data_IF_514089256000
#
_entry.id   IF_514089256000
#
_cell.length_a   1.000
_cell.length_b   1.000
_cell.length_c   1.000
_cell.angle_alpha   90.00
_cell.angle_beta   90.00
_cell.angle_gamma   90.00
#
_symmetry.space_group_name_H-M   'P 1'
#
loop_
_entity.id
_entity.type
_entity.pdbx_description
1 polymer ?
#
# COMPACT_ATOMS: atom_id res chain seq x y z
N UNK A 1 -14.32 0.53 -1.37
CA UNK A 1 -14.84 -0.82 -0.62
C UNK A 1 -16.19 -0.05 -1.03
N UNK A 2 -16.80 1.31 -0.88
CA UNK A 2 -18.02 2.14 -0.89
C UNK A 2 -18.34 2.34 0.68
N UNK A 3 -19.39 2.97 1.06
CA UNK A 3 -19.53 3.18 2.49
C UNK A 3 -20.34 2.26 2.73
N UNK A 4 -20.48 2.16 4.39
CA UNK A 4 -20.93 1.23 5.33
C UNK A 4 -21.34 1.78 6.18
N UNK A 5 -22.72 1.02 6.58
CA UNK A 5 -23.33 1.57 7.87
C UNK A 5 -22.51 1.87 9.35
N UNK A 6 -22.89 2.39 10.33
CA UNK A 6 -22.17 2.52 11.69
C UNK A 6 -22.38 0.73 12.14
N UNK A 7 -20.74 0.59 12.72
CA UNK A 7 -20.29 -0.78 12.87
C UNK A 7 -20.71 -1.55 12.80
N UNK A 8 -20.32 -1.52 11.19
CA UNK A 8 -20.32 -3.04 10.25
C UNK A 8 -18.93 -3.63 10.94
N UNK A 9 -19.57 -4.90 10.77
CA UNK A 9 -18.32 -5.83 11.17
C UNK A 9 -18.41 -6.90 9.37
N UNK A 10 -17.21 -6.48 8.62
CA UNK A 10 -16.88 -7.82 7.71
C UNK A 10 -16.74 -8.73 7.83
N UNK A 11 -16.89 -10.12 6.65
CA UNK A 11 -16.88 -11.25 6.96
C UNK A 11 -15.88 -12.01 6.37
N UNK A 12 -15.45 -13.46 6.26
CA UNK A 12 -14.38 -14.15 5.54
C UNK A 12 -15.58 -13.84 3.55
N UNK A 13 -16.24 -13.35 3.40
CA UNK A 13 -17.41 -13.13 2.23
C UNK A 13 -16.72 -11.74 1.83
N UNK A 14 -17.08 -11.06 3.03
CA UNK A 14 -15.95 -9.51 2.14
C UNK A 14 -14.89 -9.36 2.12
N UNK A 15 -14.36 -10.11 2.87
CA UNK A 15 -13.04 -10.31 2.12
C UNK A 15 -12.66 -10.74 1.13
N UNK A 16 -13.28 -12.35 0.60
CA UNK A 16 -13.17 -12.63 -0.73
C UNK A 16 -13.47 -11.86 -1.66
N UNK A 17 -14.65 -10.89 -1.42
CA UNK A 17 -15.31 -10.05 -2.68
C UNK A 17 -14.41 -8.81 -2.97
N UNK A 18 -13.36 -8.28 -1.59
CA UNK A 18 -12.22 -7.23 -2.04
C UNK A 18 -11.46 -8.10 -2.78
N UNK A 19 -11.03 -9.06 -2.36
CA UNK A 19 -9.87 -10.03 -3.04
C UNK A 19 -9.90 -10.20 -4.36
N UNK A 20 -11.42 -9.95 -4.76
CA UNK A 20 -11.82 -10.48 -6.46
C UNK A 20 -12.11 -9.13 -6.49
N UNK A 21 -11.75 -7.81 -6.41
CA UNK A 21 -11.62 -6.81 -6.54
C UNK A 21 -11.02 -5.86 -6.84
N UNK A 22 -10.05 -6.36 -5.72
CA UNK A 22 -8.27 -5.75 -6.01
C UNK A 22 -7.75 -6.55 -7.29
N UNK A 23 -8.07 -7.96 -7.31
CA UNK A 23 -7.41 -8.75 -8.08
C UNK A 23 -7.40 -7.71 -9.85
N UNK A 24 -9.03 -7.97 -9.85
CA UNK A 24 -9.59 -7.48 -11.63
C UNK A 24 -9.24 -5.95 -11.29
N UNK A 25 -8.91 -5.27 -10.42
CA UNK A 25 -8.45 -3.99 -10.63
C UNK A 25 -6.57 -3.80 -11.04
N UNK A 26 -5.72 -4.43 -10.57
CA UNK A 26 -4.51 -5.07 -10.42
C UNK A 26 -4.09 -5.41 -12.12
N UNK A 27 -5.15 -6.12 -12.94
CA UNK A 27 -5.21 -6.30 -14.07
C UNK A 27 -5.04 -4.99 -15.38
N UNK A 28 -5.61 -4.21 -14.43
CA UNK A 28 -5.30 -2.90 -15.25
C UNK A 28 -3.99 -2.07 -15.74
N UNK A 29 -3.63 -2.13 -16.79
CA UNK A 29 -2.51 -1.49 -17.49
C UNK A 29 -1.52 -0.69 -16.28
N UNK A 30 -2.33 0.32 -15.84
CA UNK A 30 -1.72 1.36 -14.97
C UNK A 30 -1.38 0.45 -13.44
N UNK A 31 -2.00 -0.30 -13.16
CA UNK A 31 -1.88 -0.86 -11.97
C UNK A 31 -1.03 -1.30 -10.94
N UNK A 32 0.22 -1.70 -12.15
CA UNK A 32 1.15 -2.29 -12.05
C UNK A 32 2.16 -1.14 -11.49
N UNK A 33 1.69 0.47 -11.23
CA UNK A 33 2.39 1.17 -10.44
C UNK A 33 2.25 1.07 -8.72
N UNK A 34 1.22 -0.12 -8.54
CA UNK A 34 1.63 -0.85 -7.07
C UNK A 34 2.53 -0.97 -6.84
N UNK A 35 3.00 -1.94 -8.10
CA UNK A 35 4.74 -2.54 -7.49
C UNK A 35 5.71 -1.53 -7.36
N UNK A 36 5.80 -0.57 -7.95
CA UNK A 36 6.87 0.55 -7.48
C UNK A 36 6.53 1.09 -6.49
N UNK A 37 5.36 0.95 -5.37
CA UNK A 37 5.18 1.76 -4.41
C UNK A 37 5.98 1.30 -3.14
N UNK A 38 6.57 0.38 -3.22
CA UNK A 38 7.01 -0.68 -2.15
C UNK A 38 6.03 -0.85 -1.12
N UNK A 39 6.54 -1.49 0.16
CA UNK A 39 5.59 -1.68 1.27
C UNK A 39 4.46 -2.85 1.04
N UNK A 40 3.46 -1.97 1.98
CA UNK A 40 2.05 -3.01 1.42
C UNK A 40 1.80 -2.93 0.26
N UNK A 41 1.23 -1.83 -0.20
CA UNK A 41 1.09 -1.94 -1.39
C UNK A 41 1.77 -2.98 -2.43
N UNK A 42 3.31 -3.11 -2.23
CA UNK A 42 3.96 -3.76 -3.36
C UNK A 42 3.66 -5.00 -2.83
N UNK A 43 3.37 -5.88 -1.54
CA UNK A 43 3.13 -6.65 -1.38
C UNK A 43 1.40 -7.52 -1.12
N UNK A 44 1.03 -6.59 -1.64
CA UNK A 44 -0.49 -6.78 -1.89
C UNK A 44 -0.40 -7.15 -3.42
N UNK A 45 0.41 -6.58 -4.31
CA UNK A 45 0.05 -6.42 -5.74
C UNK A 45 1.18 -7.68 -6.42
N UNK A 46 1.97 -7.78 -5.58
CA UNK A 46 3.03 -8.85 -6.09
C UNK A 46 2.82 -10.43 -6.15
N UNK A 47 1.83 -10.58 -5.56
CA UNK A 47 1.53 -12.03 -5.55
C UNK A 47 0.57 -12.17 -6.53
N UNK A 48 -0.14 -11.29 -7.06
CA UNK A 48 -1.08 -10.92 -8.39
C UNK A 48 -0.19 -11.38 -9.22
N UNK A 49 0.12 -10.01 -9.49
CA UNK A 49 0.90 -9.85 -10.33
C UNK A 49 2.48 -10.25 -11.19
N UNK A 50 3.02 -10.65 -10.12
CA UNK A 50 3.97 -11.34 -10.27
C UNK A 50 5.12 -10.28 -10.54
N UNK A 51 6.50 -10.22 -9.99
CA UNK A 51 7.66 -9.93 -9.82
C UNK A 51 7.59 -8.74 -11.64
N UNK A 52 7.34 -9.63 -12.48
CA UNK A 52 7.87 -9.69 -13.65
C UNK A 52 6.98 -8.38 -14.65
N UNK A 53 5.87 -8.07 -14.25
CA UNK A 53 4.83 -7.31 -14.77
C UNK A 53 5.03 -5.84 -14.19
N UNK A 54 5.88 -5.41 -13.81
CA UNK A 54 6.49 -3.95 -13.96
C UNK A 54 7.04 -4.01 -15.15
N UNK A 55 7.34 -4.62 -15.84
CA UNK A 55 8.33 -4.10 -16.97
C UNK A 55 7.58 -4.13 -18.35
N UNK A 56 6.66 -4.53 -18.29
CA UNK A 56 5.52 -4.45 -18.88
C UNK A 56 4.44 -2.72 -19.34
N UNK A 57 5.18 -1.77 -18.92
CA UNK A 57 4.44 -0.43 -19.24
C UNK A 57 5.53 0.61 -19.63
N UNK A 58 5.46 1.71 -19.72
CA UNK A 58 3.98 2.34 -19.27
C UNK A 58 2.53 2.50 -19.87
N UNK A 59 1.56 1.91 -19.13
CA UNK A 59 0.42 1.80 -19.77
C UNK A 59 0.20 3.53 -20.84
N UNK A 60 -0.73 3.52 -21.92
CA UNK A 60 -1.12 4.51 -21.99
C UNK A 60 -2.04 5.76 -21.56
N UNK A 61 -2.41 5.23 -20.61
CA UNK A 61 -3.05 6.33 -19.19
C UNK A 61 -2.00 6.79 -18.33
N UNK A 62 -0.46 6.42 -18.77
CA UNK A 62 0.36 7.67 -18.12
C UNK A 62 0.99 8.45 -19.27
N UNK A 63 0.50 8.71 -19.91
CA UNK A 63 0.73 9.63 -20.98
C UNK A 63 0.14 10.95 -20.74
N UNK A 64 -1.36 10.68 -20.22
CA UNK A 64 -2.08 11.81 -19.60
C UNK A 64 -2.21 11.91 -18.17
N UNK A 65 -1.83 10.85 -17.09
CA UNK A 65 -2.33 10.87 -16.06
C UNK A 65 -0.97 9.99 -15.08
N UNK A 66 0.52 10.03 -16.05
CA UNK A 66 1.34 9.04 -15.10
C UNK A 66 1.96 10.05 -14.52
N UNK A 67 2.97 9.25 -13.40
CA UNK A 67 3.89 10.83 -13.22
C UNK A 67 5.42 11.14 -13.96
N UNK A 68 5.00 12.27 -14.25
CA UNK A 68 6.07 12.70 -15.31
C UNK A 68 6.92 13.34 -14.72
N UNK A 69 8.86 13.13 -14.80
CA UNK A 69 10.27 13.21 -14.52
C UNK A 69 10.65 13.58 -16.40
N UNK A 70 11.50 15.28 -15.52
CA UNK A 70 12.00 16.12 -16.39
C UNK A 70 13.39 16.27 -16.43
N UNK A 71 14.41 15.40 -17.04
CA UNK A 71 15.76 15.28 -16.81
C UNK A 71 16.55 15.26 -18.14
N UNK A 72 17.62 16.31 -18.18
CA UNK A 72 17.97 17.19 -19.36
C UNK A 72 17.35 17.57 -20.51
N UNK A 73 15.87 17.97 -20.37
CA UNK A 73 14.76 18.85 -21.12
C UNK A 73 14.03 17.38 -21.96
N UNK A 74 14.26 16.31 -21.31
CA UNK A 74 13.44 14.73 -22.13
C UNK A 74 12.32 14.62 -20.94
N UNK A 75 11.01 14.22 -21.63
CA UNK A 75 10.20 13.80 -20.75
C UNK A 75 9.99 12.32 -20.55
N UNK A 76 10.01 11.90 -19.14
CA UNK A 76 9.93 10.48 -18.36
C UNK A 76 8.74 10.74 -17.79
N UNK A 77 7.52 9.63 -18.56
CA UNK A 77 6.29 9.21 -17.89
C UNK A 77 6.53 8.19 -17.80
N UNK A 78 5.54 7.81 -16.25
CA UNK A 78 5.32 6.25 -15.55
C UNK A 78 4.03 6.30 -15.20
N UNK A 79 3.33 4.95 -15.10
CA UNK A 79 2.27 4.97 -13.78
C UNK A 79 1.62 5.51 -12.93
N UNK A 80 0.78 5.96 -12.52
CA UNK A 80 0.91 6.59 -11.36
C UNK A 80 -0.67 6.10 -10.70
N UNK A 81 -0.80 5.34 -9.03
CA UNK A 81 -2.05 5.59 -8.72
C UNK A 81 -2.09 6.48 -7.65
N UNK A 82 -3.46 6.87 -7.93
CA UNK A 82 -4.12 7.86 -7.00
C UNK A 82 -4.37 7.54 -5.81
N UNK A 83 -4.72 8.54 -4.46
CA UNK A 83 -4.55 8.31 -3.29
C UNK A 83 -6.19 7.18 -3.00
N UNK A 84 -7.26 7.12 -3.99
CA UNK A 84 -8.12 6.17 -3.79
C UNK A 84 -7.94 5.08 -4.33
N UNK A 85 -7.10 4.41 -5.16
CA UNK A 85 -7.03 3.47 -5.72
C UNK A 85 -5.76 2.61 -4.75
N UNK A 86 -4.73 3.42 -4.04
CA UNK A 86 -4.18 2.73 -2.89
C UNK A 86 -4.74 2.61 -1.99
N UNK A 87 -5.78 3.36 -1.06
CA UNK A 87 -6.99 2.86 -0.14
C UNK A 87 -7.35 1.72 -1.01
N UNK A 88 -8.11 1.77 -2.40
CA UNK A 88 -8.49 0.85 -2.53
C UNK A 88 -8.00 -0.57 -2.94
N UNK A 89 -6.69 -0.77 -2.64
CA UNK A 89 -5.75 -2.32 -2.95
C UNK A 89 -5.61 -2.33 -1.55
N UNK A 90 -5.53 -1.49 -0.36
CA UNK A 90 -5.25 -1.36 1.02
C UNK A 90 -6.57 -1.96 1.61
N UNK A 91 -7.71 -2.13 1.05
CA UNK A 91 -8.96 -2.56 1.56
C UNK A 91 -9.64 -1.76 2.33
N UNK A 92 -9.32 -0.61 1.98
CA UNK A 92 -10.08 0.79 2.79
C UNK A 92 -11.95 0.70 2.23
N UNK A 93 -12.29 0.48 3.80
CA UNK A 93 -13.74 1.13 3.82
C UNK A 93 -14.35 2.08 4.44
N UNK A 94 -15.18 3.11 3.95
CA UNK A 94 -15.65 4.53 4.55
C UNK A 94 -17.02 3.93 5.31
N UNK A 95 -16.90 3.99 7.04
CA UNK A 95 -18.05 3.24 7.56
C UNK A 95 -18.26 4.77 8.63
N UNK A 96 -19.64 4.53 8.35
CA UNK A 96 -20.36 6.19 9.08
C UNK A 96 -20.06 5.84 10.69
N UNK A 97 -19.68 7.14 10.91
CA UNK A 97 -19.23 7.28 12.84
C UNK A 97 -21.02 7.13 13.51
N UNK A 98 -21.86 7.75 13.16
CA UNK A 98 -23.81 8.21 13.08
C UNK A 98 -23.61 9.36 14.16
N UNK A 99 -22.43 10.17 13.72
CA UNK A 99 -22.28 11.72 13.83
C UNK A 99 -22.39 12.53 12.39
N UNK A 100 -23.43 12.57 11.64
CA UNK A 100 -23.95 12.97 10.65
C UNK A 100 -23.53 12.29 9.74
N UNK A 101 -23.08 13.37 8.85
CA UNK A 101 -22.06 12.36 7.57
C UNK A 101 -20.16 12.41 7.38
N UNK A 102 -20.18 12.16 9.09
CA UNK A 102 -18.94 12.25 9.14
C UNK A 102 -18.35 10.03 8.76
N UNK A 103 -17.63 9.96 7.89
CA UNK A 103 -16.61 8.92 7.73
C UNK A 103 -15.35 8.49 8.53
N UNK A 104 -15.43 7.10 9.18
CA UNK A 104 -14.00 6.49 9.92
C UNK A 104 -13.60 5.63 8.50
N UNK A 105 -11.96 5.53 8.05
CA UNK A 105 -11.65 4.86 7.33
C UNK A 105 -11.20 3.44 8.16
N UNK A 106 -11.80 2.33 7.96
CA UNK A 106 -11.16 0.78 8.37
C UNK A 106 -11.02 0.25 7.20
N UNK A 107 -9.81 -0.81 7.63
CA UNK A 107 -9.45 -1.20 6.52
C UNK A 107 -8.87 -2.61 6.83
N UNK A 108 -8.67 -3.53 5.64
CA UNK A 108 -8.09 -5.02 5.83
C UNK A 108 -6.71 -5.21 5.95
N UNK A 109 -6.09 -4.02 5.46
CA UNK A 109 -4.30 -3.99 5.60
C UNK A 109 -4.27 -2.07 6.20
N UNK A 110 -3.20 -2.12 6.37
CA UNK A 110 -2.91 -0.66 6.91
C UNK A 110 -2.90 0.18 5.62
N UNK A 111 -3.17 1.40 5.44
CA UNK A 111 -2.82 2.59 4.29
C UNK A 111 -1.76 2.13 4.57
N UNK A 112 -1.20 2.78 2.86
CA UNK A 112 0.44 2.84 2.16
C UNK A 112 1.23 4.00 3.61
N UNK A 113 -0.05 4.99 3.46
CA UNK A 113 0.73 6.19 4.74
C UNK A 113 1.00 6.28 5.89
N UNK A 114 -0.02 5.02 6.73
CA UNK A 114 0.30 4.55 7.91
C UNK A 114 1.59 3.11 8.04
N UNK A 115 1.60 2.11 7.22
CA UNK A 115 2.69 1.29 6.44
C UNK A 115 4.31 2.17 6.48
N UNK A 116 4.25 3.65 5.84
CA UNK A 116 5.60 4.15 5.86
C UNK A 116 6.01 4.54 7.10
N UNK A 117 5.22 4.86 7.82
CA UNK A 117 5.32 5.57 9.45
C UNK A 117 5.26 4.35 10.54
N UNK A 118 5.23 3.39 9.77
CA UNK A 118 5.71 2.20 11.06
C UNK A 118 7.01 1.85 10.86
N UNK A 119 7.35 0.62 12.54
CA UNK A 119 8.85 0.25 12.10
C UNK A 119 9.11 -0.70 11.38
N UNK A 120 8.39 -1.13 10.42
CA UNK A 120 8.54 -2.13 9.19
C UNK A 120 9.48 -1.58 8.21
N UNK A 121 8.75 -0.25 7.90
CA UNK A 121 9.39 0.77 6.60
C UNK A 121 11.07 0.76 6.77
N UNK A 122 11.74 0.00 6.45
CA UNK A 122 13.24 0.04 6.54
C UNK A 122 13.92 0.42 4.93
N UNK A 123 13.32 0.80 3.80
CA UNK A 123 13.34 1.26 2.56
C UNK A 123 13.40 -0.27 2.05
N UNK A 124 12.71 -1.30 2.53
CA UNK A 124 12.78 -2.75 1.62
C UNK A 124 11.77 -3.55 2.67
N UNK A 125 11.39 -4.22 1.67
CA UNK A 125 10.31 -6.07 2.88
C UNK A 125 11.12 -6.49 3.20
N UNK A 126 11.50 -6.63 4.64
CA UNK A 126 12.16 -7.17 5.24
C UNK A 126 11.18 -8.62 5.71
N UNK A 127 12.03 -10.17 6.22
CA UNK A 127 11.18 -11.15 6.88
C UNK A 127 10.38 -10.71 7.98
N UNK A 128 10.48 -9.69 9.19
CA UNK A 128 9.98 -9.18 9.84
C UNK A 128 8.25 -9.00 8.91
N UNK A 129 8.51 -8.06 8.09
CA UNK A 129 7.18 -7.33 7.48
C UNK A 129 6.49 -8.72 7.17
N UNK A 130 6.90 -9.41 6.17
CA UNK A 130 6.45 -10.69 5.87
C UNK A 130 6.13 -11.95 6.80
N UNK A 131 6.62 -11.89 8.19
CA UNK A 131 6.24 -12.57 9.11
C UNK A 131 4.96 -11.79 9.73
N UNK A 132 4.71 -10.82 9.80
CA UNK A 132 3.57 -9.83 10.21
C UNK A 132 2.38 -9.61 9.51
N UNK A 133 2.61 -9.92 7.55
CA UNK A 133 1.97 -9.86 6.89
C UNK A 133 1.34 -11.22 6.55
N UNK A 134 1.69 -12.58 6.91
CA UNK A 134 1.31 -13.58 7.07
C UNK A 134 0.30 -13.96 8.48
N UNK A 135 0.69 -13.40 9.45
CA UNK A 135 0.10 -13.27 10.31
C UNK A 135 -0.99 -13.08 10.65
N UNK A 136 -1.37 -11.69 10.47
CA UNK A 136 -2.40 -11.22 9.58
C UNK A 136 -3.03 -11.61 8.63
N UNK A 137 -2.67 -12.26 7.52
CA UNK A 137 -3.11 -13.22 6.41
C UNK A 137 -4.26 -13.98 7.33
N UNK A 138 -3.39 -14.94 8.24
CA UNK A 138 -3.56 -16.34 9.00
C UNK A 138 -4.84 -15.80 9.62
N UNK A 139 -5.12 -14.80 10.61
CA UNK A 139 -6.41 -13.99 11.12
C UNK A 139 -7.47 -13.60 10.42
N UNK A 140 -6.98 -13.35 9.02
CA UNK A 140 -8.01 -12.91 8.11
C UNK A 140 -8.78 -14.18 7.58
N UNK A 141 -8.18 -15.32 7.28
CA UNK A 141 -8.49 -16.32 6.87
C UNK A 141 -9.48 -17.39 7.70
N UNK A 142 -9.28 -17.14 8.81
CA UNK A 142 -9.36 -17.79 10.33
C UNK A 142 -11.07 -17.24 10.67
N UNK A 143 -11.02 -15.84 10.02
CA UNK A 143 -12.57 -14.58 10.36
C UNK A 143 -12.48 -14.43 11.44
N UNK A 144 -10.83 -14.12 12.06
CA UNK A 144 -10.70 -13.72 13.34
C UNK A 144 -9.92 -12.20 13.64
N UNK A 145 -9.99 -11.44 12.10
CA UNK A 145 -9.31 -10.20 11.98
C UNK A 145 -10.90 -9.71 11.74
N UNK A 146 -10.54 -8.48 12.65
CA UNK A 146 -11.26 -7.07 12.07
C UNK A 146 -10.42 -5.89 11.55
N UNK A 147 -11.55 -5.36 11.06
CA UNK A 147 -11.33 -3.99 10.02
C UNK A 147 -10.57 -3.59 11.21
N UNK A 148 -9.32 -2.42 10.82
CA UNK A 148 -8.48 -1.71 11.62
C UNK A 148 -8.45 -0.18 11.08
N UNK A 149 -8.94 0.79 11.89
CA UNK A 149 -8.56 2.26 11.86
C UNK A 149 -7.06 2.58 11.99
N UNK A 150 -6.59 3.69 11.00
CA UNK A 150 -5.34 3.94 11.65
C UNK A 150 -4.55 4.24 12.67
N UNK A 151 -5.21 4.57 13.78
CA UNK A 151 -4.63 4.41 15.66
C UNK A 151 -4.35 2.96 15.69
N UNK A 152 -5.14 2.22 15.26
CA UNK A 152 -5.42 0.73 15.46
C UNK A 152 -4.21 0.03 15.02
N UNK A 153 -3.65 0.45 13.55
CA UNK A 153 -2.53 -0.35 12.94
C UNK A 153 -1.15 0.41 13.77
N UNK A 154 -1.28 1.94 13.97
CA UNK A 154 0.23 1.75 14.92
C UNK A 154 0.31 1.18 16.08
N UNK A 155 -1.03 0.83 17.18
CA UNK A 155 -0.11 -0.02 17.82
C UNK A 155 -0.06 -1.28 17.73
N UNK A 156 -0.15 -1.99 16.19
CA UNK A 156 -0.10 -2.89 16.00
C UNK A 156 1.08 -2.73 15.47
N UNK A 157 2.21 -2.26 14.98
CA UNK A 157 3.53 -1.98 14.81
C UNK A 157 4.51 -1.83 15.81
N UNK A 158 4.16 -1.06 16.92
CA UNK A 158 4.97 -1.68 18.35
C UNK A 158 5.67 -0.27 18.09
N UNK A 159 6.35 0.11 19.74
CA UNK A 159 7.11 1.47 19.39
C UNK A 159 7.86 2.16 18.74
N UNK A 160 7.53 3.00 17.99
CA UNK A 160 8.56 4.24 16.64
C UNK A 160 9.93 4.67 17.65
N UNK A 161 10.58 3.44 17.76
CA UNK A 161 12.13 4.39 17.86
C UNK A 161 12.93 4.25 16.59
N UNK A 162 13.91 3.64 16.95
CA UNK A 162 14.93 3.23 15.78
C UNK A 162 14.71 3.17 14.22
N UNK A 163 13.88 2.92 13.94
CA UNK A 163 13.62 2.05 12.20
C UNK A 163 13.08 3.50 11.78
N UNK A 164 12.69 4.24 11.74
CA UNK A 164 12.59 5.62 10.80
C UNK A 164 13.82 6.62 10.65
N UNK A 165 14.74 6.42 11.51
CA UNK A 165 15.98 6.95 11.06
C UNK A 165 17.05 6.44 10.47
N UNK A 166 16.51 4.95 10.46
CA UNK A 166 17.51 4.18 9.78
C UNK A 166 17.15 3.82 7.91
N UNK A 167 15.30 4.14 7.89
CA UNK A 167 15.15 4.48 6.57
C UNK A 167 15.48 5.73 5.74
N UNK A 168 15.46 6.75 6.32
CA UNK A 168 15.64 8.04 6.26
C UNK A 168 17.47 8.40 5.53
N UNK A 169 18.54 7.28 6.77
CA UNK A 169 19.97 7.00 6.65
C UNK A 169 20.13 6.07 5.10
N UNK A 170 19.38 5.08 5.14
CA UNK A 170 19.19 4.39 3.97
C UNK A 170 19.12 5.33 2.80
N UNK A 171 18.00 6.67 2.22
CA UNK A 171 17.64 6.84 1.09
C UNK A 171 18.53 8.13 0.75
N UNK A 172 19.05 8.79 2.20
CA UNK A 172 20.57 9.65 1.91
C UNK A 172 21.69 8.72 1.70
N UNK A 173 21.69 7.47 2.06
CA UNK A 173 23.01 6.69 1.01
C UNK A 173 23.01 6.23 0.23
N UNK A 174 21.84 6.05 0.00
CA UNK A 174 21.78 5.48 -1.62
C UNK A 174 21.55 6.90 -2.59
N UNK A 175 21.02 8.19 -2.05
CA UNK A 175 21.21 9.21 -2.87
C UNK A 175 22.23 9.58 -3.40
N UNK A 176 23.64 9.46 -2.55
CA UNK A 176 24.83 10.01 -2.29
C UNK A 176 25.24 8.56 -3.28
N UNK A 177 25.45 7.80 -3.05
CA UNK A 177 25.24 6.54 -4.12
C UNK A 177 25.15 6.81 -5.41
N UNK A 178 23.76 7.71 -6.20
CA UNK A 178 23.57 7.53 -7.12
C UNK A 178 23.99 8.91 -7.82
N UNK A 179 24.43 9.59 -7.18
CA UNK A 179 24.80 11.33 -7.50
C UNK A 179 26.91 10.90 -7.71
N UNK A 180 27.05 9.23 -7.40
CA UNK A 180 28.32 9.35 -7.39
C UNK A 180 29.57 9.73 -6.32
N UNK A 181 28.67 10.31 -5.59
CA UNK A 181 29.65 10.55 -4.30
C UNK A 181 29.96 8.93 -3.59
N UNK A 182 30.97 8.72 -3.39
CA UNK A 182 31.85 7.64 -2.68
C UNK A 182 31.63 7.82 -1.51
N UNK A 183 31.59 6.91 -0.89
CA UNK A 183 31.16 6.24 0.87
C UNK A 183 31.62 7.93 1.92
#
# INVERSE_FOLDING_TARGET
>A
LGVRPPQYKPDAADYAAYEAARDNFLQQGHARAALLKGGIVWRLAVEYLGPNAVYTGPSERALTCGNVLCIDGKRHCDDSLTSDEVDFICGVYQVYTGHGFQVAHKSWWPKQATWEKSTYNVGYWTRFAEEWFQARLTLIRNNTATLKTASEWYETFGKKGKTLKLARINEKSARRFLDGHDF
#
